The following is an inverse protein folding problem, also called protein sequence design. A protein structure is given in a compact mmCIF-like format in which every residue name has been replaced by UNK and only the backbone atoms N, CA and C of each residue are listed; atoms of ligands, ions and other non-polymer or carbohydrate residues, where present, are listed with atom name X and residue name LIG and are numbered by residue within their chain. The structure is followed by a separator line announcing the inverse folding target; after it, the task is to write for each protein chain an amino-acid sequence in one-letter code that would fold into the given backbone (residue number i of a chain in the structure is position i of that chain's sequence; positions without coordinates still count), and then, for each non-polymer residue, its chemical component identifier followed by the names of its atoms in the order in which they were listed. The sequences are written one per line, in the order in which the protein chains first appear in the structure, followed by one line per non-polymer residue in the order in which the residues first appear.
data_IF_989412880106
#
_entry.id   IF_989412880106
#
_cell.length_a   1.000
_cell.length_b   1.000
_cell.length_c   1.000
_cell.angle_alpha   90.00
_cell.angle_beta   90.00
_cell.angle_gamma   90.00
#
_symmetry.space_group_name_H-M   'P 1'
#
loop_
_entity.id
_entity.type
_entity.pdbx_description
1 polymer ?
#
# COMPACT_ATOMS: atom_id res chain seq x y z
N UNK A 1 39.09 54.33 -4.73
CA UNK A 1 37.33 54.30 -4.58
C UNK A 1 37.50 53.46 -6.19
N UNK A 2 37.06 52.23 -5.77
CA UNK A 2 37.01 51.26 -7.15
C UNK A 2 36.45 51.49 -8.02
N UNK A 3 37.53 51.33 -9.22
CA UNK A 3 36.88 52.13 -10.61
C UNK A 3 36.36 50.33 -11.32
N UNK A 4 35.17 50.50 -11.62
CA UNK A 4 34.34 49.58 -12.35
C UNK A 4 34.34 50.19 -13.69
N UNK A 5 35.27 49.32 -14.64
CA UNK A 5 35.01 48.86 -16.10
C UNK A 5 34.19 47.74 -16.35
N UNK A 6 33.30 48.07 -17.14
CA UNK A 6 32.13 47.26 -17.50
C UNK A 6 32.92 46.41 -18.54
N UNK A 7 33.53 45.29 -18.08
CA UNK A 7 34.55 44.02 -18.93
C UNK A 7 33.20 43.99 -20.71
N UNK A 8 33.85 44.59 -21.43
CA UNK A 8 32.99 44.77 -22.39
C UNK A 8 33.99 43.38 -23.19
N UNK A 9 33.43 41.99 -22.65
CA UNK A 9 33.87 40.84 -23.71
C UNK A 9 32.89 40.71 -24.83
N UNK A 10 33.22 41.56 -25.70
CA UNK A 10 33.23 41.28 -27.11
C UNK A 10 33.02 39.55 -27.56
N UNK A 11 31.80 40.18 -28.57
CA UNK A 11 30.92 39.19 -29.31
C UNK A 11 31.99 38.55 -30.36
N UNK A 12 32.84 37.70 -29.76
CA UNK A 12 33.57 36.86 -30.66
C UNK A 12 32.90 35.64 -31.19
N UNK A 13 33.05 35.62 -32.48
CA UNK A 13 32.45 34.63 -33.08
C UNK A 13 32.56 33.66 -32.61
N UNK A 14 31.71 32.73 -31.52
CA UNK A 14 31.88 31.17 -31.03
C UNK A 14 31.90 30.80 -32.34
N UNK A 15 33.64 29.83 -32.22
CA UNK A 15 34.46 29.36 -33.05
C UNK A 15 33.11 28.01 -33.80
N UNK A 16 32.99 27.75 -34.77
CA UNK A 16 31.79 26.63 -35.02
C UNK A 16 32.16 25.40 -34.36
N UNK A 17 33.25 24.98 -33.62
CA UNK A 17 33.23 23.59 -33.35
C UNK A 17 32.85 23.89 -31.68
N UNK A 18 32.84 24.85 -30.87
CA UNK A 18 32.12 25.71 -29.73
C UNK A 18 30.68 25.66 -29.76
N UNK A 19 30.09 25.78 -31.21
CA UNK A 19 28.55 25.51 -31.04
C UNK A 19 27.73 24.54 -31.17
N UNK A 20 28.58 23.08 -31.39
CA UNK A 20 27.83 21.76 -31.47
C UNK A 20 28.55 21.52 -30.30
N UNK A 21 29.59 21.78 -29.69
CA UNK A 21 29.68 21.53 -28.10
C UNK A 21 28.09 22.00 -27.19
N UNK A 22 28.18 23.29 -27.38
CA UNK A 22 26.92 23.81 -26.33
C UNK A 22 25.73 23.63 -26.87
N UNK A 23 25.26 22.74 -28.00
CA UNK A 23 24.23 22.57 -28.63
C UNK A 23 24.21 20.54 -27.93
N UNK A 24 25.21 19.99 -27.84
CA UNK A 24 25.34 18.54 -27.33
C UNK A 24 25.14 18.39 -25.97
N UNK A 25 25.77 19.54 -24.87
CA UNK A 25 25.32 19.81 -23.70
C UNK A 25 24.03 20.72 -23.95
N UNK A 26 23.08 20.93 -24.27
CA UNK A 26 21.78 21.37 -24.11
C UNK A 26 20.96 19.94 -24.36
N UNK A 27 21.44 19.56 -25.37
CA UNK A 27 20.44 17.98 -25.80
C UNK A 27 20.70 17.01 -24.17
N UNK A 28 22.23 16.69 -23.91
CA UNK A 28 22.27 16.14 -22.87
C UNK A 28 21.61 16.52 -21.80
N UNK A 29 21.29 17.82 -21.40
CA UNK A 29 20.16 18.52 -19.99
C UNK A 29 18.79 18.10 -20.60
N UNK A 30 18.73 18.35 -21.40
CA UNK A 30 16.95 18.03 -21.94
C UNK A 30 16.84 16.76 -21.37
N UNK A 31 17.87 15.55 -21.76
CA UNK A 31 17.17 14.26 -21.95
C UNK A 31 17.32 13.92 -20.36
N UNK A 32 18.52 14.58 -19.36
CA UNK A 32 18.78 14.46 -18.05
C UNK A 32 17.36 14.92 -17.69
N UNK A 33 17.00 16.11 -17.34
CA UNK A 33 15.84 16.76 -17.20
C UNK A 33 14.24 15.66 -17.40
N UNK A 34 14.20 15.31 -18.81
CA UNK A 34 13.31 14.41 -19.00
C UNK A 34 13.18 13.27 -18.18
N UNK A 35 14.62 12.68 -18.16
CA UNK A 35 14.33 11.07 -16.90
C UNK A 35 14.11 11.29 -15.77
N UNK A 36 14.65 12.68 -15.12
CA UNK A 36 14.12 13.03 -13.45
C UNK A 36 12.48 13.40 -13.62
N UNK A 37 12.16 14.36 -14.59
CA UNK A 37 10.37 14.09 -14.89
C UNK A 37 9.77 12.89 -14.80
N UNK A 38 10.30 11.83 -15.52
CA UNK A 38 9.24 10.84 -15.55
C UNK A 38 9.40 10.02 -14.69
N UNK A 39 10.85 9.64 -13.98
CA UNK A 39 10.95 8.96 -12.58
C UNK A 39 9.68 9.79 -11.59
N UNK A 40 9.53 11.08 -11.14
CA UNK A 40 8.59 11.56 -10.42
C UNK A 40 7.39 11.42 -10.68
N UNK A 41 7.03 11.28 -11.84
CA UNK A 41 5.34 11.06 -12.71
C UNK A 41 5.61 8.99 -12.24
N UNK A 42 6.37 8.78 -12.37
CA UNK A 42 6.42 7.40 -12.31
C UNK A 42 5.96 6.75 -11.04
N UNK A 43 6.70 7.79 -9.98
CA UNK A 43 6.10 7.70 -8.43
C UNK A 43 5.37 7.80 -8.01
N UNK A 44 4.34 9.04 -8.85
CA UNK A 44 3.17 9.39 -7.87
C UNK A 44 2.58 8.49 -8.74
N UNK A 45 2.55 8.29 -10.00
CA UNK A 45 1.40 7.13 -10.76
C UNK A 45 1.39 5.53 -10.49
N UNK A 46 2.51 5.22 -9.34
CA UNK A 46 2.47 4.47 -8.53
C UNK A 46 1.19 4.20 -7.35
N UNK A 47 1.87 5.31 -6.53
CA UNK A 47 1.47 5.91 -5.02
C UNK A 47 -0.21 5.79 -5.50
N UNK A 48 -0.84 6.71 -6.72
CA UNK A 48 -2.36 7.01 -7.02
C UNK A 48 -2.58 5.60 -7.36
N UNK A 49 -2.31 5.03 -8.31
CA UNK A 49 -2.56 3.53 -8.57
C UNK A 49 -2.46 2.37 -7.30
N UNK A 50 -1.47 2.38 -6.18
CA UNK A 50 -1.37 1.71 -5.30
C UNK A 50 -2.71 2.12 -4.54
N UNK A 51 -3.07 2.83 -4.24
CA UNK A 51 -3.95 3.65 -3.54
C UNK A 51 -5.85 3.91 -3.84
N UNK A 52 -5.87 3.87 -5.17
CA UNK A 52 -6.73 3.86 -6.01
C UNK A 52 -7.12 1.73 -6.25
N UNK A 53 -6.69 1.42 -6.57
CA UNK A 53 -6.22 -0.63 -6.33
C UNK A 53 -6.52 -0.30 -4.85
N UNK A 54 -7.65 -0.60 -4.33
CA UNK A 54 -7.97 -1.46 -3.08
C UNK A 54 -7.02 -3.16 -3.39
N UNK A 55 -6.13 -3.15 -2.43
CA UNK A 55 -5.33 -4.52 -2.75
C UNK A 55 -6.91 -5.38 -2.17
N UNK A 56 -7.22 -6.40 -2.59
CA UNK A 56 -8.05 -7.60 -1.95
C UNK A 56 -7.07 -7.54 -0.39
N UNK A 57 -7.79 -6.82 0.34
CA UNK A 57 -7.16 -6.58 1.58
C UNK A 57 -6.68 -7.98 2.43
N UNK A 58 -5.35 -8.94 2.53
CA UNK A 58 -4.95 -9.87 3.56
C UNK A 58 -5.71 -9.15 4.28
N UNK A 59 -6.81 -10.25 4.90
CA UNK A 59 -7.58 -9.91 6.26
C UNK A 59 -6.47 -10.16 7.15
N UNK A 60 -5.25 -9.27 7.88
CA UNK A 60 -4.47 -10.14 8.75
C UNK A 60 -3.49 -9.29 9.39
N UNK A 61 -3.77 -7.66 9.32
CA UNK A 61 -2.80 -7.04 9.94
C UNK A 61 -3.32 -5.79 10.90
N UNK A 62 -4.67 -6.13 11.75
CA UNK A 62 -5.24 -4.91 12.79
C UNK A 62 -3.74 -5.27 14.06
N UNK A 63 -3.18 -4.51 14.56
CA UNK A 63 -2.42 -4.76 15.79
C UNK A 63 -3.60 -5.21 17.35
N UNK A 64 -2.96 -6.14 17.39
CA UNK A 64 -3.47 -7.16 18.33
C UNK A 64 -2.93 -5.91 19.78
N UNK A 65 -4.15 -5.30 20.50
CA UNK A 65 -4.01 -4.60 21.77
C UNK A 65 -4.10 -5.59 22.62
N UNK A 66 -3.50 -6.95 22.22
CA UNK A 66 -3.98 -7.75 23.65
C UNK A 66 -2.08 -7.68 24.47
N UNK A 67 -2.41 -7.18 25.67
CA UNK A 67 -0.77 -7.46 26.59
C UNK A 67 -0.15 -8.64 26.60
N UNK A 68 0.38 -9.18 26.53
CA UNK A 68 0.89 -10.51 25.98
C UNK A 68 1.08 -11.31 27.28
N UNK A 69 0.77 -10.89 28.70
CA UNK A 69 0.91 -11.46 29.82
C UNK A 69 -0.40 -11.73 30.80
N UNK A 70 -1.73 -11.33 30.32
CA UNK A 70 -3.08 -11.23 30.42
C UNK A 70 -4.24 -12.42 29.48
N UNK A 71 -5.24 -12.86 30.00
CA UNK A 71 -6.27 -13.52 29.36
C UNK A 71 -6.95 -12.70 28.28
N UNK A 72 -6.92 -13.31 27.43
CA UNK A 72 -7.98 -12.22 26.35
C UNK A 72 -8.83 -12.54 26.45
N UNK A 73 -9.77 -11.44 27.16
CA UNK A 73 -11.20 -11.33 26.43
C UNK A 73 -11.91 -10.59 25.42
N UNK A 74 -12.56 -11.25 25.00
CA UNK A 74 -12.44 -10.94 23.56
C UNK A 74 -13.87 -12.20 22.43
N UNK A 75 -14.96 -11.15 22.62
CA UNK A 75 -16.59 -11.47 22.43
C UNK A 75 -16.66 -11.14 20.29
N UNK A 76 -16.98 -12.50 20.28
CA UNK A 76 -17.75 -12.81 18.58
C UNK A 76 -19.03 -12.65 18.32
N UNK A 77 -19.28 -11.75 17.67
CA UNK A 77 -20.32 -11.60 17.30
C UNK A 77 -20.89 -12.60 15.89
N UNK A 78 -21.69 -13.64 16.66
CA UNK A 78 -22.38 -14.55 15.76
C UNK A 78 -23.83 -14.04 15.17
N UNK A 79 -23.93 -14.38 14.34
CA UNK A 79 -25.11 -14.57 13.56
C UNK A 79 -26.40 -15.00 14.43
N UNK A 80 -27.52 -13.93 14.90
CA UNK A 80 -28.58 -14.08 15.43
C UNK A 80 -29.07 -15.50 14.97
N UNK A 81 -29.57 -16.46 15.82
CA UNK A 81 -29.74 -18.12 15.94
C UNK A 81 -29.32 -18.89 14.92
N UNK A 82 -27.62 -18.54 15.10
CA UNK A 82 -26.56 -19.27 15.14
C UNK A 82 -26.42 -20.53 15.96
N UNK A 83 -26.66 -21.58 15.92
CA UNK A 83 -26.13 -22.75 17.04
C UNK A 83 -24.94 -23.51 16.70
N UNK A 84 -23.76 -23.15 17.18
CA UNK A 84 -22.81 -23.98 17.63
C UNK A 84 -22.75 -25.33 17.68
N UNK A 85 -22.34 -26.22 16.70
CA UNK A 85 -22.09 -27.45 16.88
C UNK A 85 -21.13 -27.83 17.39
N UNK A 86 -19.61 -27.69 16.78
CA UNK A 86 -18.03 -27.90 16.89
C UNK A 86 -17.66 -26.91 16.73
N UNK A 87 -16.43 -26.64 16.83
CA UNK A 87 -15.69 -25.20 17.28
C UNK A 87 -14.16 -26.49 16.79
N UNK A 88 -13.21 -25.26 16.39
CA UNK A 88 -11.88 -26.11 16.28
C UNK A 88 -10.98 -24.61 16.40
N UNK A 89 -9.73 -24.76 16.75
CA UNK A 89 -8.87 -23.66 17.07
C UNK A 89 -7.50 -24.04 16.37
N UNK A 90 -6.71 -22.91 15.72
CA UNK A 90 -6.05 -22.87 15.14
C UNK A 90 -5.00 -21.92 15.41
N UNK A 91 -3.63 -21.56 15.89
CA UNK A 91 -3.27 -20.13 16.50
C UNK A 91 -4.21 -19.27 17.29
N UNK A 92 -4.09 -18.21 16.75
CA UNK A 92 -5.07 -16.87 16.77
C UNK A 92 -6.46 -17.53 16.49
N UNK A 93 -6.51 -18.29 15.23
CA UNK A 93 -8.30 -18.68 15.28
C UNK A 93 -8.97 -19.70 16.02
N UNK A 94 -10.71 -19.53 15.79
CA UNK A 94 -11.20 -20.37 16.75
C UNK A 94 -11.84 -20.01 15.06
N UNK A 95 -12.57 -21.46 14.52
CA UNK A 95 -13.32 -22.10 13.65
C UNK A 95 -14.38 -22.60 14.23
N UNK A 96 -15.66 -21.62 14.45
CA UNK A 96 -17.23 -22.14 14.58
C UNK A 96 -17.66 -22.53 13.44
N UNK A 97 -18.30 -23.97 13.86
CA UNK A 97 -19.18 -25.14 13.10
C UNK A 97 -20.42 -24.71 13.04
N UNK A 98 -21.50 -24.55 12.34
CA UNK A 98 -22.88 -24.29 12.70
C UNK A 98 -23.83 -24.05 11.54
N UNK A 99 -24.95 -24.32 12.72
CA UNK A 99 -25.92 -23.58 11.48
C UNK A 99 -26.98 -22.22 11.74
N UNK A 100 -27.35 -22.14 10.54
CA UNK A 100 -28.19 -20.62 10.66
C UNK A 100 -29.76 -20.77 11.49
N UNK A 101 -30.43 -19.65 11.66
CA UNK A 101 -31.57 -19.97 12.01
C UNK A 101 -32.11 -20.23 10.65
N UNK A 102 -31.82 -20.68 9.31
CA UNK A 102 -32.83 -20.46 8.13
C UNK A 102 -32.25 -22.17 8.49
N UNK A 103 -31.63 -23.09 9.55
CA UNK A 103 -30.65 -24.51 9.02
C UNK A 103 -29.85 -24.86 8.29
N UNK A 104 -29.52 -23.85 7.14
CA UNK A 104 -28.29 -23.54 6.67
C UNK A 104 -27.43 -23.94 7.55
N UNK A 105 -26.18 -24.63 6.70
CA UNK A 105 -24.66 -25.21 7.33
C UNK A 105 -23.87 -23.79 7.00
N UNK A 106 -22.75 -23.55 8.24
CA UNK A 106 -22.19 -22.57 8.18
C UNK A 106 -20.75 -23.06 9.05
N UNK A 107 -19.74 -22.64 8.78
CA UNK A 107 -18.40 -22.25 9.58
C UNK A 107 -17.97 -20.60 9.15
N UNK A 108 -17.23 -20.55 10.44
CA UNK A 108 -17.01 -19.19 11.05
C UNK A 108 -16.01 -19.15 11.94
N UNK A 109 -15.22 -18.16 11.14
CA UNK A 109 -13.48 -18.22 11.62
C UNK A 109 -13.40 -16.54 12.13
N UNK A 110 -13.01 -17.01 13.53
CA UNK A 110 -13.35 -15.61 14.48
C UNK A 110 -11.63 -15.79 14.84
N UNK A 111 -10.70 -14.60 14.28
CA UNK A 111 -9.56 -14.05 14.73
C UNK A 111 -9.63 -13.80 16.68
N UNK A 112 -9.02 -14.07 17.54
CA UNK A 112 -9.62 -13.46 18.87
C UNK A 112 -7.59 -12.54 19.17
N UNK A 113 -7.09 -12.11 18.23
CA UNK A 113 -5.86 -11.74 17.97
C UNK A 113 -6.15 -10.05 17.79
N UNK A 114 -6.96 -10.09 16.82
CA UNK A 114 -7.76 -9.09 16.39
C UNK A 114 -9.31 -8.77 16.57
N UNK A 115 -9.64 -9.52 17.16
CA UNK A 115 -10.65 -9.83 17.90
C UNK A 115 -11.85 -9.55 16.58
N UNK A 116 -12.47 -10.47 15.48
CA UNK A 116 -13.01 -9.84 14.35
C UNK A 116 -12.88 -11.01 13.52
N UNK A 117 -14.15 -11.62 13.08
CA UNK A 117 -14.24 -12.87 11.80
C UNK A 117 -13.65 -12.34 10.76
N UNK A 118 -12.93 -13.62 10.52
CA UNK A 118 -11.65 -13.32 9.17
C UNK A 118 -12.68 -14.07 8.04
N UNK A 119 -13.44 -15.06 8.13
CA UNK A 119 -13.71 -15.69 7.55
C UNK A 119 -15.40 -16.16 7.47
N UNK A 120 -16.51 -16.35 6.91
CA UNK A 120 -17.61 -16.86 6.60
C UNK A 120 -17.53 -18.14 5.68
N UNK A 121 -17.70 -18.96 5.76
CA UNK A 121 -18.46 -20.37 4.77
C UNK A 121 -19.52 -20.68 4.61
N UNK A 122 -20.59 -20.69 4.17
CA UNK A 122 -21.36 -20.95 3.67
C UNK A 122 -20.80 -22.69 3.20
N UNK A 123 -22.08 -24.07 3.65
CA UNK A 123 -21.83 -25.23 3.52
C UNK A 123 -22.92 -25.85 2.58
N UNK A 124 -23.13 -25.92 1.61
CA UNK A 124 -23.74 -26.13 0.48
C UNK A 124 -23.99 -28.21 0.42
N UNK A 125 -24.07 -28.98 0.88
CA UNK A 125 -24.34 -30.41 -0.15
C UNK A 125 -25.35 -30.27 -1.13
#
# INVERSE_FOLDING_TARGET
MTNLEPDDQEEKPLDPALEKVRRKMIRLQIVSAAVMVVSLMAVFGAVVYKTMKQPAKPAGQAASNIPSDAPAAVTALLPAGFAVQSTALSGNQVLFYGTLANGQRQAIVFDYGIGRIVATISLSN
#
